data_IF_990053595898
#
_entry.id   IF_990053595898
#
_cell.length_a   1.000
_cell.length_b   1.000
_cell.length_c   1.000
_cell.angle_alpha   90.00
_cell.angle_beta   90.00
_cell.angle_gamma   90.00
#
_symmetry.space_group_name_H-M   'P 1'
#
loop_
_entity.id
_entity.type
_entity.pdbx_description
1 polymer ?
#
# COMPACT_ATOMS: atom_id res chain seq x y z
N UNK A 1 -28.09 7.97 -12.53
CA UNK A 1 -27.17 7.17 -13.02
C UNK A 1 -26.36 6.86 -12.41
N UNK A 2 -25.47 5.75 -11.71
CA UNK A 2 -24.52 5.76 -10.76
C UNK A 2 -23.65 6.77 -11.15
N UNK A 3 -22.79 7.75 -10.49
CA UNK A 3 -21.79 8.28 -11.29
C UNK A 3 -20.20 8.22 -10.41
N UNK A 4 -20.25 7.03 -9.86
CA UNK A 4 -19.62 6.52 -8.51
C UNK A 4 -19.23 4.79 -8.20
N UNK A 5 -18.86 4.37 -8.54
CA UNK A 5 -18.84 3.05 -7.97
C UNK A 5 -17.37 2.24 -6.96
N UNK A 6 -17.38 1.17 -6.18
CA UNK A 6 -16.62 0.69 -5.17
C UNK A 6 -16.18 -0.67 -5.39
N UNK A 7 -15.24 -1.16 -5.15
CA UNK A 7 -14.71 -2.63 -5.06
C UNK A 7 -14.07 -2.65 -3.94
N UNK A 8 -14.56 -3.08 -2.28
CA UNK A 8 -13.36 -3.48 -1.48
C UNK A 8 -12.94 -4.54 -1.37
N UNK A 9 -11.52 -4.45 -1.52
CA UNK A 9 -10.70 -6.01 -2.20
C UNK A 9 -10.17 -6.27 -0.64
N UNK A 10 -9.57 -5.71 0.14
CA UNK A 10 -9.45 -6.25 1.60
C UNK A 10 -9.66 -5.08 2.79
N UNK A 11 -9.51 -5.11 3.85
CA UNK A 11 -9.60 -3.97 4.92
C UNK A 11 -8.98 -2.52 4.89
N UNK A 12 -7.35 -2.85 4.07
CA UNK A 12 -5.94 -1.54 3.76
C UNK A 12 -6.69 -1.29 2.46
N UNK A 13 -7.58 -1.70 1.34
CA UNK A 13 -7.78 -1.54 0.08
C UNK A 13 -8.82 -1.91 -0.60
N UNK A 14 -9.44 -0.49 -0.80
CA UNK A 14 -10.61 -0.11 -1.79
C UNK A 14 -10.70 0.37 -3.17
N UNK A 15 -11.23 -0.63 -4.33
CA UNK A 15 -11.04 -0.06 -5.90
C UNK A 15 -12.58 0.92 -5.90
N UNK A 16 -12.43 2.31 -6.41
CA UNK A 16 -13.11 3.13 -6.57
C UNK A 16 -12.88 3.65 -8.39
N UNK A 17 -14.25 4.16 -8.50
CA UNK A 17 -14.09 4.24 -9.75
C UNK A 17 -15.23 5.51 -10.19
N UNK A 18 -15.05 6.97 -10.70
CA UNK A 18 -15.75 7.89 -11.04
C UNK A 18 -16.09 8.33 -12.29
N UNK A 19 -17.54 8.45 -12.49
CA UNK A 19 -17.57 9.08 -13.79
C UNK A 19 -17.46 11.15 -13.88
N UNK A 20 -16.56 11.11 -15.16
CA UNK A 20 -16.08 12.24 -15.44
C UNK A 20 -16.42 12.48 -16.59
N UNK A 21 -16.90 13.74 -16.97
CA UNK A 21 -17.63 14.06 -18.74
C UNK A 21 -17.54 12.94 -19.35
N UNK A 22 -18.46 11.79 -18.90
CA UNK A 22 -18.51 10.48 -19.74
C UNK A 22 -17.45 9.51 -20.11
N UNK A 23 -16.77 9.73 -19.06
CA UNK A 23 -15.19 8.53 -19.05
C UNK A 23 -15.06 8.17 -17.85
N UNK A 24 -15.05 6.55 -17.36
CA UNK A 24 -14.64 6.26 -16.03
C UNK A 24 -13.28 6.27 -15.52
N UNK A 25 -13.04 6.75 -14.23
CA UNK A 25 -11.13 7.13 -13.73
C UNK A 25 -11.75 5.84 -12.50
N UNK A 26 -10.41 5.48 -12.35
CA UNK A 26 -10.50 4.14 -11.58
C UNK A 26 -9.13 4.75 -10.77
N UNK A 27 -9.40 4.94 -9.29
CA UNK A 27 -8.36 5.04 -8.11
C UNK A 27 -8.57 3.74 -7.46
N UNK A 28 -7.42 3.89 -6.35
CA UNK A 28 -7.01 2.87 -5.28
C UNK A 28 -6.60 3.47 -4.19
N UNK A 29 -7.54 3.52 -3.19
CA UNK A 29 -7.43 4.14 -1.31
C UNK A 29 -7.17 2.68 -0.76
N UNK A 30 -5.82 3.13 0.08
CA UNK A 30 -5.10 2.22 0.52
C UNK A 30 -4.89 2.63 2.36
N UNK A 31 -4.63 2.23 2.97
CA UNK A 31 -3.87 2.39 4.05
C UNK A 31 -2.62 2.29 4.03
N UNK A 32 -1.61 3.16 4.17
CA UNK A 32 0.14 3.01 4.92
C UNK A 32 0.49 3.93 5.32
N UNK A 33 0.94 3.59 6.74
CA UNK A 33 1.68 3.75 7.76
C UNK A 33 0.88 4.49 8.35
N UNK A 34 -0.52 4.10 8.86
CA UNK A 34 -1.94 4.50 9.32
C UNK A 34 -2.40 5.60 8.56
N UNK A 35 -1.52 6.23 7.41
CA UNK A 35 -2.92 7.20 6.44
C UNK A 35 -3.21 6.27 5.36
N UNK A 36 -4.29 7.06 5.11
CA UNK A 36 -5.35 6.74 3.81
C UNK A 36 -4.56 7.56 2.67
N UNK A 37 -4.68 6.77 1.67
CA UNK A 37 -3.67 6.99 0.34
C UNK A 37 -4.71 7.02 -0.75
N UNK A 38 -5.49 7.91 -1.55
CA UNK A 38 -5.57 7.87 -2.34
C UNK A 38 -4.88 8.26 -3.81
N UNK A 39 -5.00 7.09 -4.86
CA UNK A 39 -3.93 6.71 -5.92
C UNK A 39 -4.73 6.97 -7.15
N UNK A 40 -4.43 7.26 -8.19
CA UNK A 40 -5.25 7.08 -9.59
C UNK A 40 -4.36 5.78 -10.52
N UNK A 41 -5.17 5.09 -10.72
CA UNK A 41 -4.48 3.62 -11.59
C UNK A 41 -4.55 3.88 -12.93
N UNK A 42 -5.22 4.79 -13.58
CA UNK A 42 -5.29 5.63 -14.89
C UNK A 42 -3.74 6.08 -15.34
N UNK A 43 -3.16 5.41 -16.10
CA UNK A 43 -1.82 6.41 -16.60
C UNK A 43 -2.04 8.04 -16.95
N UNK A 44 -3.49 7.80 -18.25
CA UNK A 44 -3.45 9.73 -18.42
C UNK A 44 -3.18 10.31 -17.35
N UNK A 45 -4.32 10.10 -15.75
CA UNK A 45 -3.82 11.02 -14.82
C UNK A 45 -2.61 10.69 -14.49
N UNK A 46 -1.99 9.90 -14.24
CA UNK A 46 -0.02 9.90 -13.78
C UNK A 46 0.24 10.98 -14.91
N UNK A 47 0.11 11.14 -15.81
CA UNK A 47 0.97 11.69 -17.29
C UNK A 47 0.24 13.14 -16.81
N UNK A 48 -1.42 13.31 -16.70
CA UNK A 48 -1.83 15.15 -16.79
C UNK A 48 -2.20 15.07 -15.26
N UNK A 49 -1.10 15.82 -14.46
CA UNK A 49 -1.51 16.30 -13.35
C UNK A 49 -2.68 17.12 -12.67
N UNK A 50 -3.18 18.14 -14.10
CA UNK A 50 -3.86 18.86 -13.66
C UNK A 50 -5.49 18.37 -13.79
N UNK A 51 -5.39 17.65 -14.60
CA UNK A 51 -6.84 16.57 -15.02
C UNK A 51 -6.75 15.08 -13.70
N UNK A 52 -5.62 14.82 -13.28
CA UNK A 52 -5.94 13.98 -12.03
C UNK A 52 -6.58 15.06 -11.02
N UNK A 53 -5.94 16.34 -10.65
CA UNK A 53 -6.48 17.09 -9.66
C UNK A 53 -8.20 17.74 -9.68
N UNK A 54 -8.45 17.58 -11.17
CA UNK A 54 -10.23 17.65 -11.91
C UNK A 54 -10.79 16.71 -10.75
N UNK A 55 -10.59 15.22 -11.69
CA UNK A 55 -11.58 14.76 -11.05
C UNK A 55 -11.11 13.96 -9.79
N UNK A 56 -9.96 13.97 -8.73
CA UNK A 56 -10.00 13.61 -7.70
C UNK A 56 -10.88 14.55 -6.65
N UNK A 57 -10.65 15.54 -7.09
CA UNK A 57 -11.43 17.33 -6.56
C UNK A 57 -13.77 16.58 -6.55
N UNK A 58 -14.15 16.17 -7.89
CA UNK A 58 -14.92 15.57 -8.24
C UNK A 58 -15.39 14.10 -7.51
N UNK A 59 -14.19 13.71 -6.93
CA UNK A 59 -13.89 12.48 -6.13
C UNK A 59 -14.31 12.75 -4.55
N UNK A 60 -13.98 13.57 -4.19
CA UNK A 60 -13.91 14.05 -3.04
C UNK A 60 -15.27 14.82 -2.70
N UNK A 61 -15.72 15.46 -3.56
CA UNK A 61 -17.13 15.88 -3.21
C UNK A 61 -18.28 15.07 -4.28
N UNK A 62 -17.90 14.01 -3.99
CA UNK A 62 -18.87 12.71 -4.47
C UNK A 62 -19.79 12.20 -3.40
N UNK A 63 -20.87 12.67 -3.31
CA UNK A 63 -21.65 12.13 -1.70
C UNK A 63 -21.66 10.22 -1.70
N UNK A 64 -21.63 9.08 -2.68
CA UNK A 64 -21.52 8.15 -2.33
C UNK A 64 -20.51 7.89 -2.03
N UNK A 65 -19.20 8.21 -2.27
CA UNK A 65 -17.83 8.54 -1.95
C UNK A 65 -17.47 9.17 -0.58
N UNK A 66 -18.26 9.89 0.10
CA UNK A 66 -18.32 9.96 1.69
C UNK A 66 -19.06 8.95 2.32
N UNK A 67 -20.12 8.90 1.99
CA UNK A 67 -21.10 7.21 2.34
C UNK A 67 -20.17 5.98 2.41
N UNK A 68 -19.26 5.78 1.47
CA UNK A 68 -18.50 4.54 1.41
C UNK A 68 -17.43 4.87 2.75
N UNK A 69 -16.89 6.28 2.74
CA UNK A 69 -15.56 6.38 3.65
C UNK A 69 -16.24 6.20 5.20
N UNK A 70 -17.26 6.90 5.06
CA UNK A 70 -18.18 6.75 6.57
C UNK A 70 -18.25 5.24 7.22
N UNK A 71 -18.60 4.36 5.87
CA UNK A 71 -18.91 2.65 6.28
C UNK A 71 -17.51 2.29 6.61
N UNK A 72 -16.30 2.55 6.24
CA UNK A 72 -15.23 1.70 6.37
C UNK A 72 -14.45 2.57 7.21
N UNK A 73 -14.49 3.50 8.84
CA UNK A 73 -14.51 4.66 9.17
C UNK A 73 -13.42 5.47 8.91
N UNK A 74 -13.17 5.87 7.31
CA UNK A 74 -11.93 6.43 6.72
C UNK A 74 -12.19 7.86 6.74
N UNK A 75 -11.54 8.61 7.51
CA UNK A 75 -11.93 10.17 7.89
C UNK A 75 -11.25 11.05 6.44
N UNK A 76 -12.02 11.76 5.59
CA UNK A 76 -11.69 11.84 4.47
C UNK A 76 -10.95 13.31 4.30
N UNK A 77 -10.73 13.89 5.81
CA UNK A 77 -9.71 15.08 6.09
C UNK A 77 -8.67 14.16 5.83
N UNK A 78 -7.90 13.24 6.59
CA UNK A 78 -6.74 12.15 6.08
C UNK A 78 -6.31 12.05 5.40
N UNK A 79 -7.41 11.63 4.30
CA UNK A 79 -7.19 11.15 2.52
C UNK A 79 -5.98 11.82 2.20
N UNK A 80 -4.63 11.38 1.98
CA UNK A 80 -3.73 12.28 0.98
C UNK A 80 -4.14 11.48 -0.44
N UNK A 81 -3.45 12.31 -0.93
CA UNK A 81 -3.19 12.00 -2.50
C UNK A 81 -1.70 11.93 -3.20
N UNK A 82 -1.60 10.63 -4.03
CA UNK A 82 -0.28 10.80 -4.19
C UNK A 82 -0.10 10.94 -5.37
N UNK A 83 -0.31 13.00 -5.84
CA UNK A 83 -0.50 13.39 -6.57
C UNK A 83 -0.22 14.74 -6.09
N UNK A 84 0.92 15.30 -6.31
CA UNK A 84 0.87 17.01 -5.50
C UNK A 84 0.01 17.79 -5.96
N UNK A 85 -1.14 18.10 -5.32
CA UNK A 85 -2.20 18.96 -5.53
C UNK A 85 -1.81 20.35 -4.67
N UNK A 86 -0.82 20.74 -5.96
CA UNK A 86 -0.64 22.12 -5.74
C UNK A 86 -2.06 23.08 -4.94
N UNK A 87 -1.69 23.66 -3.57
CA UNK A 87 -3.01 24.18 -2.97
C UNK A 87 -3.72 23.59 -2.40
N UNK A 88 -3.19 22.47 -1.26
CA UNK A 88 -3.70 22.90 0.08
C UNK A 88 -2.38 22.88 1.12
N UNK A 89 -2.62 24.14 1.96
CA UNK A 89 -1.48 24.56 2.69
C UNK A 89 -1.09 23.14 3.61
N UNK A 90 0.25 22.44 2.37
CA UNK A 90 1.09 21.64 3.11
C UNK A 90 1.66 21.71 4.22
N UNK A 91 1.83 21.43 5.43
CA UNK A 91 2.88 21.15 6.30
C UNK A 91 3.99 20.71 5.24
N UNK A 92 4.89 20.94 5.32
CA UNK A 92 5.65 20.49 3.88
C UNK A 92 6.14 18.94 4.00
N UNK A 93 6.25 18.11 3.13
CA UNK A 93 6.48 17.23 2.79
C UNK A 93 8.24 17.50 3.09
N UNK A 94 8.61 16.80 3.71
CA UNK A 94 10.37 16.83 3.57
C UNK A 94 10.53 16.46 2.30
N UNK A 95 11.23 17.52 1.38
CA UNK A 95 11.78 17.11 0.48
C UNK A 95 12.44 15.33 0.52
N UNK A 96 12.70 15.07 -0.92
CA UNK A 96 12.98 12.96 -0.78
C UNK A 96 14.30 14.26 -0.20
N UNK A 97 15.12 13.75 0.75
CA UNK A 97 16.36 14.17 1.01
C UNK A 97 17.36 13.40 -0.10
N UNK A 98 18.26 13.76 -0.70
CA UNK A 98 18.93 13.74 -1.71
C UNK A 98 19.71 12.03 -0.73
N UNK A 99 19.91 11.31 -1.82
CA UNK A 99 19.89 9.64 -0.99
C UNK A 99 21.35 9.41 -0.15
N UNK A 100 20.97 9.92 1.16
CA UNK A 100 22.70 10.20 1.78
C UNK A 100 22.78 8.70 1.54
N UNK A 101 23.90 8.41 0.75
CA UNK A 101 24.32 7.19 0.87
C UNK A 101 24.57 7.06 2.23
N UNK A 102 23.76 6.33 3.17
CA UNK A 102 24.45 5.60 4.15
C UNK A 102 25.40 4.78 4.11
N UNK A 103 26.51 5.54 5.04
CA UNK A 103 27.66 4.54 5.36
C UNK A 103 27.39 2.72 5.37
N UNK A 104 27.27 2.49 4.79
CA UNK A 104 27.50 0.53 4.85
C UNK A 104 28.14 0.42 6.45
N UNK A 105 27.64 1.13 7.51
CA UNK A 105 28.16 0.18 8.76
C UNK A 105 27.06 -0.67 9.23
N UNK A 106 26.76 -1.38 8.40
CA UNK A 106 25.69 -2.92 9.15
C UNK A 106 26.71 -3.48 9.94
N UNK A 107 27.63 -3.71 10.53
CA UNK A 107 27.90 -4.54 11.25
C UNK A 107 26.92 -5.07 12.18
N UNK A 108 26.23 -5.97 11.32
CA UNK A 108 25.13 -6.99 12.37
C UNK A 108 24.34 -7.12 13.58
N UNK A 109 24.00 -6.55 13.81
CA UNK A 109 22.98 -7.05 15.30
C UNK A 109 23.48 -8.04 15.81
N UNK A 110 24.46 -7.82 16.81
CA UNK A 110 24.65 -8.95 17.59
C UNK A 110 23.48 -9.84 18.04
N UNK A 111 22.82 -11.07 17.74
CA UNK A 111 21.86 -11.80 17.54
C UNK A 111 21.48 -12.09 19.25
N UNK A 112 22.24 -12.01 19.97
CA UNK A 112 22.53 -11.86 21.39
C UNK A 112 21.49 -10.54 21.79
N UNK A 113 21.98 -9.85 21.46
CA UNK A 113 21.49 -8.17 21.75
C UNK A 113 20.12 -7.64 21.31
N UNK A 114 19.83 -8.59 19.94
CA UNK A 114 18.82 -7.92 19.62
C UNK A 114 17.54 -9.58 20.15
N UNK A 115 17.72 -10.60 20.44
CA UNK A 115 17.01 -11.34 21.79
C UNK A 115 16.92 -10.54 22.88
N UNK A 116 17.63 -10.22 23.31
CA UNK A 116 17.63 -9.45 24.42
C UNK A 116 16.70 -8.19 25.04
N UNK A 117 17.04 -7.45 23.76
CA UNK A 117 16.14 -6.27 23.47
C UNK A 117 14.64 -6.62 22.57
N UNK A 118 14.26 -7.52 22.13
CA UNK A 118 12.96 -8.26 21.42
C UNK A 118 12.20 -9.10 22.57
N UNK A 119 11.09 -9.23 22.84
CA UNK A 119 10.01 -10.05 23.14
C UNK A 119 10.04 -11.06 21.46
N UNK A 120 9.59 -12.35 21.47
CA UNK A 120 9.71 -12.96 20.30
C UNK A 120 8.09 -12.77 20.00
N UNK A 121 7.30 -12.02 20.22
CA UNK A 121 6.20 -11.57 19.85
C UNK A 121 6.47 -9.97 18.92
N UNK A 122 7.48 -9.35 19.70
CA UNK A 122 7.88 -8.32 18.42
C UNK A 122 8.64 -8.80 17.27
N UNK A 123 9.36 -9.83 17.80
CA UNK A 123 10.64 -10.47 16.63
C UNK A 123 9.60 -11.07 15.31
N UNK A 124 8.64 -11.67 15.88
CA UNK A 124 7.55 -12.49 15.18
C UNK A 124 6.90 -11.19 14.09
N UNK A 125 6.38 -10.16 15.10
CA UNK A 125 5.72 -8.69 14.01
C UNK A 125 6.54 -8.37 13.02
N UNK A 126 8.01 -7.51 13.31
CA UNK A 126 9.17 -7.61 12.91
C UNK A 126 9.43 -8.34 11.08
N UNK A 127 8.79 -9.84 11.75
CA UNK A 127 9.40 -10.58 10.36
C UNK A 127 8.19 -10.45 9.28
N UNK A 128 7.03 -10.11 10.20
CA UNK A 128 5.75 -10.17 9.28
C UNK A 128 5.97 -8.99 8.17
N UNK A 129 6.49 -7.52 9.13
CA UNK A 129 6.13 -6.14 8.15
C UNK A 129 7.64 -6.66 6.87
N UNK A 130 8.90 -6.79 7.52
CA UNK A 130 9.52 -7.31 6.63
C UNK A 130 9.19 -7.97 5.01
N UNK A 131 8.47 -9.21 5.67
CA UNK A 131 7.86 -10.52 4.44
C UNK A 131 6.44 -9.70 3.83
N UNK A 132 6.67 -9.03 4.31
CA UNK A 132 4.71 -7.50 3.49
C UNK A 132 5.84 -7.15 2.45
N UNK A 133 6.66 -6.16 3.47
CA UNK A 133 7.36 -4.98 2.51
C UNK A 133 7.93 -6.06 1.09
N UNK A 134 8.36 -7.05 1.05
CA UNK A 134 9.22 -7.41 0.00
C UNK A 134 7.76 -7.91 -0.91
N UNK A 135 6.99 -8.84 -0.43
CA UNK A 135 5.46 -9.21 -1.18
C UNK A 135 5.12 -8.02 -1.94
N UNK A 136 4.79 -6.99 -1.16
CA UNK A 136 4.33 -5.37 -2.02
C UNK A 136 5.15 -4.63 -2.63
N UNK A 137 6.68 -5.55 -2.82
CA UNK A 137 7.62 -4.39 -4.07
C UNK A 137 7.45 -5.84 -5.19
N UNK A 138 7.27 -6.98 -5.12
CA UNK A 138 7.00 -8.04 -6.47
C UNK A 138 5.46 -7.62 -6.60
N UNK A 139 4.54 -7.22 -6.06
CA UNK A 139 2.90 -7.30 -6.52
C UNK A 139 3.34 -6.12 -7.27
N UNK A 140 3.83 -4.68 -7.03
CA UNK A 140 4.31 -3.46 -7.90
C UNK A 140 4.89 -3.68 -8.88
N UNK A 141 5.56 -4.64 -8.92
CA UNK A 141 6.73 -5.13 -10.29
C UNK A 141 5.80 -5.81 -11.58
N UNK A 142 4.77 -6.71 -10.70
CA UNK A 142 3.78 -7.03 -11.84
C UNK A 142 3.03 -5.90 -12.37
N UNK A 143 2.20 -5.15 -11.21
CA UNK A 143 1.35 -4.30 -11.73
C UNK A 143 2.48 -3.44 -12.67
N UNK A 144 3.08 -3.14 -12.99
CA UNK A 144 4.64 -2.17 -13.86
C UNK A 144 4.56 -3.19 -14.89
N UNK A 145 4.78 -4.28 -14.98
CA UNK A 145 5.01 -5.43 -16.00
C UNK A 145 3.43 -5.39 -16.88
N UNK A 146 2.65 -5.58 -15.89
CA UNK A 146 1.15 -5.16 -16.79
C UNK A 146 1.47 -4.49 -17.70
N UNK A 147 1.14 -3.05 -17.20
CA UNK A 147 1.33 -1.74 -17.58
C UNK A 147 2.07 -1.54 -18.83
N UNK A 148 3.20 -2.17 -18.66
CA UNK A 148 4.19 -2.07 -19.95
C UNK A 148 3.84 -3.16 -21.19
N UNK A 149 2.88 -4.19 -21.21
CA UNK A 149 2.14 -5.18 -21.69
C UNK A 149 2.89 -6.21 -21.94
N UNK A 150 3.25 -6.94 -20.89
CA UNK A 150 4.16 -8.19 -20.61
C UNK A 150 2.71 -9.06 -20.16
N UNK A 151 3.11 -9.97 -21.13
CA UNK A 151 1.85 -10.90 -21.26
C UNK A 151 2.22 -12.13 -20.17
N UNK A 152 1.12 -12.37 -19.39
CA UNK A 152 1.36 -13.65 -18.50
C UNK A 152 2.21 -14.90 -18.67
N UNK A 153 2.53 -14.80 -20.09
CA UNK A 153 3.26 -16.20 -20.20
C UNK A 153 4.62 -16.01 -20.39
N UNK A 154 5.16 -14.60 -20.42
CA UNK A 154 6.26 -13.96 -20.35
C UNK A 154 7.15 -14.61 -19.27
N UNK A 155 8.38 -14.87 -19.81
CA UNK A 155 9.10 -15.31 -18.66
C UNK A 155 9.50 -15.07 -16.90
N UNK A 156 10.16 -13.56 -17.41
CA UNK A 156 10.55 -12.92 -16.26
C UNK A 156 9.05 -12.55 -15.48
N UNK A 157 7.58 -12.04 -16.43
CA UNK A 157 6.55 -12.17 -15.77
C UNK A 157 6.00 -13.40 -14.47
N UNK A 158 6.34 -14.60 -15.31
CA UNK A 158 6.02 -15.97 -14.46
C UNK A 158 7.17 -15.89 -13.28
N UNK A 159 8.35 -15.31 -14.00
CA UNK A 159 9.22 -15.39 -12.49
C UNK A 159 9.17 -14.64 -11.05
N UNK A 160 9.01 -13.37 -11.10
CA UNK A 160 7.84 -12.46 -10.28
C UNK A 160 6.89 -12.83 -10.02
N UNK A 161 6.15 -13.56 -10.38
CA UNK A 161 4.92 -14.05 -9.65
C UNK A 161 4.99 -15.43 -8.97
N UNK A 162 6.59 -16.16 -9.42
CA UNK A 162 6.52 -17.17 -8.71
C UNK A 162 6.97 -16.60 -7.34
N UNK A 163 7.84 -15.40 -7.24
CA UNK A 163 8.57 -14.64 -5.82
C UNK A 163 7.74 -14.35 -5.07
N UNK A 164 6.27 -13.73 -5.68
CA UNK A 164 5.27 -13.27 -5.04
C UNK A 164 4.36 -13.95 -4.70
N UNK A 165 3.99 -14.90 -5.04
CA UNK A 165 3.39 -15.90 -4.59
C UNK A 165 4.27 -16.83 -3.42
N UNK A 166 5.77 -17.16 -3.34
CA UNK A 166 6.73 -16.97 -2.32
C UNK A 166 6.06 -16.41 -0.71
N UNK A 167 6.65 -15.31 -1.14
CA UNK A 167 6.14 -14.10 -0.16
C UNK A 167 4.84 -14.21 0.60
N UNK A 168 3.35 -14.41 0.00
CA UNK A 168 2.90 -14.30 0.14
C UNK A 168 2.66 -15.90 0.94
N UNK A 169 2.93 -17.10 0.42
CA UNK A 169 2.50 -18.04 1.34
C UNK A 169 3.63 -17.97 2.81
N UNK A 170 4.49 -17.29 2.49
CA UNK A 170 5.54 -17.20 4.02
C UNK A 170 4.73 -16.48 4.91
N UNK A 171 4.13 -15.19 4.15
CA UNK A 171 3.23 -13.88 5.13
C UNK A 171 2.15 -15.10 5.55
N UNK A 172 1.36 -15.52 5.32
CA UNK A 172 0.45 -16.29 5.41
C UNK A 172 0.52 -17.26 6.56
N UNK A 173 1.74 -17.95 6.32
CA UNK A 173 2.33 -19.01 7.35
C UNK A 173 2.67 -18.28 8.86
N UNK A 174 3.87 -16.83 8.43
CA UNK A 174 3.68 -16.40 9.62
C UNK A 174 2.71 -15.98 10.38
N UNK A 175 1.44 -15.66 9.69
CA UNK A 175 0.41 -14.84 10.30
C UNK A 175 -0.24 -16.23 11.05
N UNK A 176 -0.52 -17.23 10.17
CA UNK A 176 -1.00 -18.47 10.82
C UNK A 176 -0.63 -18.96 12.26
N UNK A 177 1.08 -18.77 12.25
CA UNK A 177 1.53 -19.06 13.09
C UNK A 177 1.68 -17.74 14.72
N UNK A 178 1.36 -16.67 14.36
CA UNK A 178 0.46 -15.71 15.11
C UNK A 178 -0.83 -16.22 16.30
N UNK A 179 -1.58 -16.55 14.74
CA UNK A 179 -2.86 -17.07 15.68
C UNK A 179 -3.38 -18.84 16.20
N UNK A 180 -2.39 -19.49 16.01
CA UNK A 180 -2.35 -20.42 16.71
C UNK A 180 -1.46 -20.77 18.19
N UNK A 181 -2.10 -19.84 18.99
CA UNK A 181 -2.05 -20.62 20.16
C UNK A 181 -0.21 -19.97 20.70
N UNK A 182 -0.11 -18.87 20.86
CA UNK A 182 0.93 -18.67 22.23
C UNK A 182 0.51 -18.14 23.44
N UNK A 183 -0.82 -18.49 23.56
CA UNK A 183 -1.51 -18.06 24.59
C UNK A 183 -1.14 -18.76 26.17
N UNK A 184 0.00 -19.88 26.01
CA UNK A 184 1.19 -20.25 27.04
C UNK A 184 2.03 -19.80 27.44
N UNK A 185 1.29 -18.40 27.70
CA UNK A 185 2.30 -17.67 29.16
C UNK A 185 3.87 -17.22 28.60
N UNK A 186 4.33 -15.73 29.64
CA UNK A 186 5.53 -14.79 29.08
C UNK A 186 6.82 -16.35 29.50
N UNK A 187 7.13 -16.74 28.84
CA UNK A 187 8.80 -16.82 28.63
C UNK A 187 9.54 -16.39 28.02
N UNK A 188 9.79 -15.32 28.58
CA UNK A 188 11.11 -14.51 28.29
C UNK A 188 11.84 -15.76 28.49
N UNK A 189 13.09 -15.57 27.25
CA UNK A 189 14.33 -16.55 26.79
C UNK A 189 15.18 -16.41 28.11
#
# INVERSE_FOLDING_TARGET
MLDFTFEIIDEFTINTKILYANEWFTFNIYEKDQVWTLHPFDGMLIRNKDMCQLVVNELLKNKYFHVMCAKENILLSEIRTTVDLGNRANPALPEPRPREERPVDDEPEDVQSFMDNHSLDEIMEIEKEIVHTRMSVYKQMLEIMFMQGASPTDKEFVQIQSVFTMWKEAYEKITGLSDSDFSGGKKRW
#
